data_IF_874946665625
#
_entry.id   IF_874946665625
#
_cell.length_a   1.000
_cell.length_b   1.000
_cell.length_c   1.000
_cell.angle_alpha   90.00
_cell.angle_beta   90.00
_cell.angle_gamma   90.00
#
_symmetry.space_group_name_H-M   'P 1'
#
loop_
_entity.id
_entity.type
_entity.pdbx_description
1 polymer ?
#
# COMPACT_ATOMS: atom_id res chain seq x y z
N UNK A 1 -18.41 10.13 -28.06
CA UNK A 1 -17.41 9.33 -28.12
C UNK A 1 -16.88 8.96 -26.68
N UNK A 2 -16.74 9.60 -26.04
CA UNK A 2 -16.82 8.71 -24.51
C UNK A 2 -17.55 7.83 -24.03
N UNK A 3 -19.01 7.43 -23.95
CA UNK A 3 -20.01 7.09 -24.01
C UNK A 3 -20.34 5.41 -24.67
N UNK A 4 -19.61 5.79 -26.04
CA UNK A 4 -19.52 4.63 -26.74
C UNK A 4 -17.89 3.57 -26.52
N UNK A 5 -16.87 4.18 -26.32
CA UNK A 5 -15.89 4.05 -25.37
C UNK A 5 -15.82 2.97 -23.88
N UNK A 6 -16.50 4.04 -23.09
CA UNK A 6 -16.49 3.20 -21.90
C UNK A 6 -18.17 2.64 -21.49
N UNK A 7 -18.96 2.55 -22.70
CA UNK A 7 -20.04 2.01 -22.28
C UNK A 7 -20.98 2.63 -21.40
N UNK A 8 -20.71 3.64 -21.54
CA UNK A 8 -21.76 3.95 -20.09
C UNK A 8 -23.34 3.99 -19.92
N UNK A 9 -23.82 3.72 -21.01
CA UNK A 9 -25.13 3.64 -20.98
C UNK A 9 -25.45 2.20 -20.56
N UNK A 10 -24.74 1.13 -20.97
CA UNK A 10 -24.59 -0.50 -20.69
C UNK A 10 -24.32 -0.57 -19.17
N UNK A 11 -23.64 0.12 -18.24
CA UNK A 11 -23.19 0.71 -17.25
C UNK A 11 -24.14 1.06 -16.33
N UNK A 12 -24.88 1.66 -16.58
CA UNK A 12 -26.10 2.32 -16.22
C UNK A 12 -25.45 4.58 -15.30
N UNK A 13 -24.36 4.55 -16.29
CA UNK A 13 -24.04 5.32 -15.22
C UNK A 13 -23.86 7.01 -16.38
N UNK A 14 -23.77 8.19 -16.12
CA UNK A 14 -23.20 9.17 -16.99
C UNK A 14 -21.94 9.76 -16.79
N UNK A 15 -21.34 10.79 -18.32
CA UNK A 15 -19.93 11.22 -18.07
C UNK A 15 -19.82 12.04 -16.21
N UNK A 16 -20.95 12.64 -16.34
CA UNK A 16 -20.87 13.48 -14.74
C UNK A 16 -20.26 12.71 -13.53
N UNK A 17 -21.11 11.69 -13.38
CA UNK A 17 -21.19 10.66 -12.56
C UNK A 17 -19.50 10.05 -12.48
N UNK A 18 -19.76 9.34 -13.50
CA UNK A 18 -18.14 8.91 -13.54
C UNK A 18 -16.79 9.94 -13.23
N UNK A 19 -17.11 11.04 -13.61
CA UNK A 19 -15.90 12.12 -12.78
C UNK A 19 -16.12 12.59 -11.78
N UNK A 20 -17.40 12.61 -11.45
CA UNK A 20 -17.42 13.10 -9.96
C UNK A 20 -17.09 11.92 -9.01
N UNK A 21 -17.50 10.53 -9.54
CA UNK A 21 -16.45 9.31 -8.93
C UNK A 21 -15.19 9.58 -9.13
N UNK A 22 -14.80 9.41 -9.95
CA UNK A 22 -13.04 9.78 -10.22
C UNK A 22 -12.25 10.73 -9.15
N UNK A 23 -12.80 11.82 -8.88
CA UNK A 23 -12.61 12.99 -7.82
C UNK A 23 -12.96 12.23 -6.56
N UNK A 24 -13.70 11.61 -6.03
CA UNK A 24 -14.13 11.30 -4.96
C UNK A 24 -12.71 10.09 -4.96
N UNK A 25 -12.59 9.32 -5.32
CA UNK A 25 -11.51 8.46 -5.64
C UNK A 25 -9.82 8.78 -5.21
N UNK A 26 -9.60 9.97 -6.09
CA UNK A 26 -8.97 10.88 -5.73
C UNK A 26 -8.13 11.40 -4.67
N UNK A 27 -9.55 11.99 -4.31
CA UNK A 27 -9.64 12.61 -2.86
C UNK A 27 -9.41 11.98 -1.82
N UNK A 28 -10.41 10.53 -2.56
CA UNK A 28 -9.73 9.63 -0.80
C UNK A 28 -8.24 8.92 -0.82
N UNK A 29 -7.69 9.33 -2.00
CA UNK A 29 -6.58 8.29 -2.39
C UNK A 29 -5.05 9.44 -1.96
N UNK A 30 -5.22 10.59 -2.49
CA UNK A 30 -4.18 12.19 -2.72
C UNK A 30 -3.48 11.97 -1.33
N UNK A 31 -3.87 11.07 -0.21
CA UNK A 31 -3.13 10.94 1.10
C UNK A 31 -1.27 10.35 0.87
N UNK A 32 -1.87 9.29 -0.45
CA UNK A 32 -0.75 8.88 -0.88
C UNK A 32 0.73 9.64 -1.48
N UNK A 33 0.47 10.90 -1.98
CA UNK A 33 0.85 12.12 -2.53
C UNK A 33 2.20 12.67 -1.41
N UNK A 34 1.89 12.48 -0.26
CA UNK A 34 2.46 12.42 1.29
C UNK A 34 3.13 11.54 1.52
N UNK A 35 2.40 10.17 1.88
CA UNK A 35 2.91 9.04 2.12
C UNK A 35 4.13 8.36 1.68
N UNK A 36 3.82 8.39 0.38
CA UNK A 36 4.60 7.33 -0.37
C UNK A 36 6.17 8.45 -0.25
N UNK A 37 6.36 9.02 -0.91
CA UNK A 37 7.49 10.11 -0.59
C UNK A 37 8.09 10.20 0.98
N UNK A 38 7.43 10.25 1.68
CA UNK A 38 7.88 9.90 3.24
C UNK A 38 8.45 8.47 3.59
N UNK A 39 7.93 7.56 2.97
CA UNK A 39 8.52 6.54 3.47
C UNK A 39 9.57 5.61 2.31
N UNK A 40 9.57 6.26 0.97
CA UNK A 40 10.46 6.08 0.15
C UNK A 40 11.72 6.79 1.11
N UNK A 41 11.38 7.99 1.35
CA UNK A 41 12.60 9.06 2.09
C UNK A 41 13.30 8.22 2.77
N UNK A 42 12.64 7.17 3.64
CA UNK A 42 13.34 6.73 4.60
C UNK A 42 14.35 6.45 4.30
N UNK A 43 13.79 5.43 2.97
CA UNK A 43 15.14 4.64 2.37
C UNK A 43 16.12 5.02 1.72
N UNK A 44 16.35 6.75 1.46
CA UNK A 44 17.04 7.77 1.17
C UNK A 44 16.94 7.64 -0.21
N UNK A 45 15.57 7.44 -0.73
CA UNK A 45 15.45 8.14 -1.76
C UNK A 45 14.68 9.80 -1.61
N UNK A 46 15.57 10.58 -3.53
CA UNK A 46 14.91 11.90 -3.09
C UNK A 46 13.30 12.01 -2.94
N UNK A 47 12.54 12.72 -1.61
CA UNK A 47 11.30 12.92 -2.10
C UNK A 47 10.71 13.41 -2.63
N UNK A 48 11.18 14.68 -3.83
CA UNK A 48 10.41 15.22 -4.80
C UNK A 48 10.12 14.28 -5.53
N UNK A 49 11.32 13.82 -6.36
CA UNK A 49 11.96 12.66 -7.36
C UNK A 49 10.43 11.41 -7.16
N UNK A 50 10.69 10.81 -6.00
CA UNK A 50 9.10 9.94 -5.94
C UNK A 50 8.13 10.25 -5.93
N UNK A 51 7.74 11.27 -5.23
CA UNK A 51 6.69 12.42 -5.59
C UNK A 51 6.07 12.28 -6.98
N UNK A 52 6.86 13.05 -8.09
CA UNK A 52 7.00 13.37 -9.55
C UNK A 52 6.59 10.69 -10.18
N UNK A 53 7.79 10.24 -9.71
CA UNK A 53 7.70 8.96 -10.18
C UNK A 53 5.98 8.53 -9.47
N UNK A 54 5.47 8.45 -8.19
CA UNK A 54 4.66 8.41 -8.38
C UNK A 54 3.36 8.65 -8.51
N UNK A 55 3.63 10.03 -8.85
CA UNK A 55 2.32 10.68 -9.66
C UNK A 55 2.39 10.12 -11.34
N UNK A 56 3.77 10.15 -11.93
CA UNK A 56 3.46 9.39 -13.20
C UNK A 56 3.24 8.05 -13.28
N UNK A 57 3.53 7.15 -12.41
CA UNK A 57 3.09 5.51 -12.33
C UNK A 57 1.71 5.52 -11.78
N UNK A 58 1.31 6.09 -11.19
CA UNK A 58 -0.05 6.29 -10.82
C UNK A 58 -1.24 6.70 -12.48
N UNK A 59 -0.67 7.96 -12.81
CA UNK A 59 -1.03 8.31 -14.17
C UNK A 59 -1.12 6.59 -15.19
N UNK A 60 -0.08 6.78 -15.54
CA UNK A 60 -0.08 5.43 -16.64
C UNK A 60 -0.81 4.14 -15.97
N UNK A 61 -0.86 3.53 -14.75
CA UNK A 61 -1.43 2.77 -14.05
C UNK A 61 -2.92 2.30 -14.37
N UNK A 62 -3.64 3.81 -14.18
CA UNK A 62 -4.51 4.29 -13.95
C UNK A 62 -5.33 4.24 -15.44
N UNK A 63 -4.38 5.48 -16.39
CA UNK A 63 -4.92 4.71 -17.87
C UNK A 63 -4.63 3.56 -18.58
N UNK A 64 -3.84 2.90 -18.04
CA UNK A 64 -3.90 1.24 -18.97
C UNK A 64 -5.56 0.56 -18.23
N UNK A 65 -5.65 0.95 -16.59
CA UNK A 65 -6.75 0.10 -15.93
C UNK A 65 -7.90 0.53 -17.06
N UNK A 66 -8.25 2.25 -17.39
CA UNK A 66 -9.45 2.72 -17.43
C UNK A 66 -9.46 2.09 -19.12
N UNK A 67 -8.44 1.95 -20.10
CA UNK A 67 -8.72 1.77 -21.51
C UNK A 67 -8.73 0.33 -22.07
N UNK A 68 -7.77 -0.77 -20.93
CA UNK A 68 -7.67 -2.21 -21.25
C UNK A 68 -8.72 -3.13 -20.70
N UNK A 69 -9.27 -2.57 -19.40
CA UNK A 69 -9.83 -2.94 -18.62
C UNK A 69 -11.17 -2.79 -18.29
N UNK A 70 -11.16 -0.88 -18.96
CA UNK A 70 -12.82 -0.08 -18.76
C UNK A 70 -13.31 -0.66 -16.94
N UNK A 71 -12.05 -0.49 -16.20
CA UNK A 71 -12.71 -0.30 -14.88
C UNK A 71 -12.64 0.63 -13.74
N UNK A 72 -13.63 0.77 -12.74
CA UNK A 72 -13.14 1.66 -12.37
C UNK A 72 -12.48 2.23 -10.92
N UNK A 73 -11.11 1.34 -11.28
CA UNK A 73 -10.33 1.04 -10.07
C UNK A 73 -9.31 2.00 -10.98
N UNK A 74 -8.58 2.81 -9.92
CA UNK A 74 -7.41 3.49 -10.06
C UNK A 74 -5.88 2.64 -9.20
N UNK A 75 -4.92 2.91 -9.78
CA UNK A 75 -3.30 2.63 -9.59
C UNK A 75 -2.97 3.40 -8.98
N UNK A 76 -2.08 3.14 -7.83
CA UNK A 76 -1.14 3.63 -7.01
C UNK A 76 -0.25 2.89 -6.21
N UNK A 77 0.94 3.73 -5.62
CA UNK A 77 1.50 2.84 -4.69
C UNK A 77 0.85 2.30 -3.60
N UNK A 78 1.14 0.98 -3.21
CA UNK A 78 0.60 0.16 -2.62
C UNK A 78 1.82 0.45 -1.23
N UNK A 79 1.00 0.78 0.19
CA UNK A 79 1.64 1.33 1.00
C UNK A 79 2.05 -0.08 2.11
N UNK A 80 1.33 -1.49 1.74
CA UNK A 80 1.98 -2.74 2.19
C UNK A 80 3.47 -2.93 1.42
N UNK A 81 3.45 -2.96 0.62
CA UNK A 81 4.69 -2.98 -0.61
C UNK A 81 5.77 -2.20 -0.18
N UNK A 82 5.21 -0.69 0.03
CA UNK A 82 6.47 0.17 0.40
C UNK A 82 7.01 0.09 1.39
N UNK A 83 6.18 -0.12 2.77
CA UNK A 83 6.54 -0.34 3.81
C UNK A 83 7.88 -1.74 3.26
N UNK A 84 7.31 -2.71 3.07
CA UNK A 84 8.50 -3.89 2.80
C UNK A 84 9.40 -3.24 1.90
N UNK A 85 9.62 -2.51 0.83
CA UNK A 85 10.75 -1.94 0.25
C UNK A 85 11.54 -0.87 0.97
N UNK A 86 11.01 0.04 1.71
CA UNK A 86 11.90 0.95 2.90
C UNK A 86 12.49 0.35 3.71
N UNK A 87 11.10 -0.68 5.05
CA UNK A 87 11.78 -1.16 5.95
C UNK A 87 12.48 -2.46 6.23
N UNK A 88 11.67 -3.07 5.29
CA UNK A 88 12.46 -4.46 5.21
C UNK A 88 13.77 -4.96 4.15
N UNK A 89 13.28 -4.81 3.49
CA UNK A 89 14.49 -4.53 2.01
C UNK A 89 16.03 -3.42 2.06
N UNK A 90 16.01 -2.32 2.51
CA UNK A 90 16.60 -1.27 2.25
C UNK A 90 17.13 -1.26 3.84
N UNK A 91 16.55 -0.78 4.77
CA UNK A 91 16.65 -0.84 6.47
C UNK A 91 17.17 -2.09 6.99
N UNK A 92 16.08 -2.96 6.69
CA UNK A 92 16.37 -4.20 7.51
C UNK A 92 17.11 -5.25 7.07
N UNK A 93 17.55 -5.25 5.86
CA UNK A 93 18.56 -5.77 5.30
C UNK A 93 19.59 -5.15 4.69
N UNK A 94 19.73 -3.80 4.94
CA UNK A 94 20.84 -3.15 4.29
C UNK A 94 21.45 -3.10 3.06
N UNK A 95 20.40 -3.20 2.10
CA UNK A 95 20.12 -3.09 0.56
C UNK A 95 19.56 -1.61 -0.14
N UNK A 96 20.68 -1.47 -1.29
CA UNK A 96 21.01 -0.34 -2.09
C UNK A 96 19.29 -0.16 -2.09
N UNK A 97 18.80 0.68 -2.15
CA UNK A 97 17.19 1.01 -3.01
C UNK A 97 16.91 0.72 -4.19
N UNK A 98 18.41 0.91 -4.99
CA UNK A 98 18.00 0.59 -6.67
C UNK A 98 18.37 -1.05 -6.64
N UNK A 99 18.80 -2.16 -5.55
CA UNK A 99 18.57 -3.44 -5.42
C UNK A 99 16.82 -3.82 -5.46
N UNK A 100 15.91 -3.48 -4.27
CA UNK A 100 14.73 -3.06 -4.25
C UNK A 100 13.60 -2.56 -5.55
N UNK A 101 14.54 -1.72 -5.89
CA UNK A 101 13.43 -1.42 -7.08
C UNK A 101 13.99 -2.26 -8.48
N UNK A 102 14.93 -2.75 -8.70
CA UNK A 102 15.12 -4.03 -9.71
C UNK A 102 14.44 -4.85 -9.12
N UNK A 103 14.07 -5.55 -7.72
CA UNK A 103 13.37 -6.53 -7.74
C UNK A 103 12.41 -6.31 -8.09
N UNK A 104 11.57 -4.78 -7.79
CA UNK A 104 9.83 -4.29 -8.34
C UNK A 104 9.76 -4.85 -9.46
N UNK A 105 10.88 -4.21 -10.41
CA UNK A 105 10.91 -4.18 -12.19
C UNK A 105 10.92 -5.70 -12.78
N UNK A 106 11.03 -6.55 -12.04
CA UNK A 106 11.43 -8.18 -12.26
C UNK A 106 10.43 -8.74 -12.02
N UNK A 107 9.68 -8.42 -10.77
CA UNK A 107 8.46 -8.45 -10.56
C UNK A 107 7.36 -8.29 -11.73
N UNK A 108 7.26 -6.79 -11.67
CA UNK A 108 6.10 -6.65 -12.82
C UNK A 108 6.25 -7.39 -13.98
N UNK A 109 7.74 -7.44 -14.25
CA UNK A 109 7.99 -8.47 -15.83
C UNK A 109 7.03 -9.90 -15.61
N UNK A 110 7.81 -10.68 -14.27
CA UNK A 110 6.92 -11.79 -14.01
C UNK A 110 5.51 -11.78 -13.48
N UNK A 111 4.67 -10.40 -13.70
CA UNK A 111 3.33 -10.31 -13.10
C UNK A 111 2.52 -10.10 -14.84
N UNK A 112 3.73 -9.56 -15.68
CA UNK A 112 3.20 -9.45 -17.15
C UNK A 112 2.93 -10.82 -17.38
N UNK A 113 3.53 -11.63 -17.53
CA UNK A 113 3.88 -13.24 -18.09
C UNK A 113 2.71 -13.96 -17.47
N UNK A 114 2.45 -13.90 -15.94
CA UNK A 114 1.89 -14.22 -15.63
C UNK A 114 0.01 -14.24 -15.55
N UNK A 115 -0.11 -13.08 -15.99
CA UNK A 115 -1.04 -12.26 -16.12
C UNK A 115 -1.68 -12.61 -17.61
N UNK A 116 -0.89 -13.08 -18.29
CA UNK A 116 -1.19 -13.82 -19.88
C UNK A 116 -1.69 -15.27 -19.97
N UNK A 117 -1.31 -16.09 -18.76
CA UNK A 117 -1.85 -17.40 -17.76
C UNK A 117 -2.87 -17.21 -17.01
N UNK A 118 -3.60 -18.39 -16.62
CA UNK A 118 -4.11 -18.15 -15.43
C UNK A 118 -3.40 -18.34 -14.22
N UNK A 119 -2.43 -18.30 -14.51
CA UNK A 119 -1.13 -18.86 -13.29
C UNK A 119 -1.44 -18.08 -11.94
N UNK A 120 -1.63 -16.80 -11.66
CA UNK A 120 -1.48 -15.86 -10.60
C UNK A 120 -3.49 -16.22 -10.46
N UNK A 121 -4.12 -16.49 -10.60
CA UNK A 121 -5.69 -16.38 -10.57
C UNK A 121 -5.55 -17.53 -9.28
N UNK A 122 -4.94 -18.69 -10.16
CA UNK A 122 -4.79 -20.41 -9.36
C UNK A 122 -3.59 -20.31 -8.52
N UNK A 123 -2.77 -19.57 -8.18
CA UNK A 123 -2.30 -19.25 -7.07
C UNK A 123 -3.05 -18.81 -5.51
N UNK A 124 -3.98 -17.50 -6.50
CA UNK A 124 -4.82 -16.93 -5.24
C UNK A 124 -5.71 -17.79 -5.02
N UNK A 125 -6.31 -18.57 -5.87
CA UNK A 125 -7.19 -19.79 -5.50
C UNK A 125 -6.68 -20.84 -4.83
N UNK A 126 -5.64 -21.32 -4.11
CA UNK A 126 -4.88 -22.18 -3.63
C UNK A 126 -5.17 -22.10 -2.24
N UNK A 127 -4.88 -20.57 -1.75
CA UNK A 127 -4.88 -19.99 -0.66
C UNK A 127 -5.95 -20.20 0.29
N UNK A 128 -6.45 -20.54 1.23
CA UNK A 128 -7.51 -20.86 2.04
C UNK A 128 -8.09 -19.31 2.52
N UNK A 129 -9.09 -19.50 2.23
CA UNK A 129 -9.74 -18.06 2.59
C UNK A 129 -9.22 -17.08 4.28
N UNK A 130 -9.19 -17.67 5.47
CA UNK A 130 -9.22 -17.31 6.38
C UNK A 130 -7.75 -16.38 6.04
N UNK A 131 -6.45 -17.28 5.42
CA UNK A 131 -5.40 -16.90 5.29
C UNK A 131 -5.35 -15.37 4.90
N UNK A 132 -6.13 -15.44 3.23
CA UNK A 132 -6.34 -14.03 2.24
C UNK A 132 -6.61 -13.35 3.45
N UNK A 133 -7.71 -12.87 4.21
CA UNK A 133 -8.32 -12.44 5.20
C UNK A 133 -7.07 -11.64 5.75
N UNK A 134 -6.55 -13.13 6.77
CA UNK A 134 -5.23 -12.80 8.08
C UNK A 134 -4.26 -11.70 7.27
N UNK A 135 -3.94 -11.80 6.02
CA UNK A 135 -2.70 -11.08 5.51
C UNK A 135 -3.34 -9.59 5.28
N UNK A 136 -4.50 -9.69 4.89
CA UNK A 136 -5.02 -7.90 4.66
C UNK A 136 -5.26 -7.68 6.24
N UNK A 137 -5.69 -8.15 7.05
CA UNK A 137 -5.27 -7.36 8.43
C UNK A 137 -4.22 -7.11 9.58
N UNK A 138 -3.06 -8.17 9.01
CA UNK A 138 -1.67 -8.06 9.55
C UNK A 138 -0.79 -7.12 8.70
N UNK A 139 -1.01 -7.06 7.28
CA UNK A 139 -0.97 -5.88 6.80
C UNK A 139 -1.43 -4.00 7.23
N UNK A 140 -2.57 -4.09 7.38
CA UNK A 140 -3.09 -3.05 8.50
C UNK A 140 -2.42 -2.76 9.89
N UNK A 141 -2.49 -3.94 10.28
CA UNK A 141 -1.53 -3.34 11.59
C UNK A 141 -0.15 -2.70 11.50
N UNK A 142 0.34 -3.70 10.66
CA UNK A 142 1.85 -3.45 10.12
C UNK A 142 1.51 -1.58 10.09
N UNK A 143 0.94 -1.14 8.83
CA UNK A 143 1.10 -0.41 8.33
C UNK A 143 0.74 0.79 9.77
N UNK A 144 -0.08 0.49 10.43
CA UNK A 144 -0.59 1.36 11.69
C UNK A 144 0.22 1.59 12.22
N UNK A 145 1.28 0.56 12.76
CA UNK A 145 2.30 0.60 13.92
C UNK A 145 3.86 1.24 12.90
N UNK A 146 4.24 1.03 12.05
CA UNK A 146 5.27 2.46 11.00
C UNK A 146 4.63 3.46 11.39
N UNK A 147 3.44 3.89 11.17
CA UNK A 147 2.83 5.15 11.30
C UNK A 147 3.45 5.53 12.84
N UNK A 148 2.58 4.71 13.20
CA UNK A 148 2.96 5.41 14.81
C UNK A 148 4.09 5.51 15.24
N UNK A 149 5.44 4.81 14.61
CA UNK A 149 6.52 5.10 14.61
C UNK A 149 7.19 6.17 13.96
N UNK A 150 6.73 6.17 13.07
CA UNK A 150 7.78 7.60 12.08
C UNK A 150 6.97 8.64 12.48
N UNK A 151 5.89 8.93 13.64
CA UNK A 151 5.39 9.93 14.25
C UNK A 151 6.09 10.02 15.73
N UNK A 152 7.03 9.01 16.34
CA UNK A 152 7.37 8.74 17.54
C UNK A 152 6.66 8.67 18.29
N UNK A 153 5.43 8.05 17.94
CA UNK A 153 4.66 7.97 19.18
C UNK A 153 4.87 6.42 19.84
N UNK A 154 5.47 5.81 18.80
CA UNK A 154 6.17 4.18 19.73
C UNK A 154 7.86 4.48 19.32
N UNK A 155 8.24 4.62 20.06
CA UNK A 155 9.37 4.10 20.28
C UNK A 155 10.32 3.37 20.85
N UNK A 156 11.79 3.02 20.89
CA UNK A 156 12.66 2.30 21.14
C UNK A 156 12.26 1.67 23.05
N UNK A 157 12.01 0.43 23.36
CA UNK A 157 12.01 0.67 24.74
C UNK A 157 13.35 -0.78 25.19
N UNK A 158 13.42 -0.94 26.22
CA UNK A 158 14.14 -1.39 26.72
C UNK A 158 14.15 -3.35 26.35
N UNK A 159 12.83 -3.78 26.47
CA UNK A 159 12.55 -5.03 25.93
C UNK A 159 12.62 -5.28 24.03
N UNK A 160 11.07 -3.78 23.58
CA UNK A 160 11.10 -3.88 22.07
C UNK A 160 10.40 -2.34 22.16
N UNK A 161 9.25 -2.45 22.25
CA UNK A 161 8.60 -0.69 21.91
C UNK A 161 8.38 0.16 23.46
N UNK A 162 8.00 0.58 23.27
CA UNK A 162 7.36 1.81 24.64
C UNK A 162 6.43 2.81 23.67
N UNK A 163 5.87 3.44 24.61
CA UNK A 163 5.40 4.77 24.70
C UNK A 163 6.31 5.87 24.57
N UNK A 164 6.04 6.90 24.02
CA UNK A 164 6.71 8.13 23.81
C UNK A 164 6.64 8.40 25.35
N UNK A 165 7.73 9.24 25.69
CA UNK A 165 7.62 10.33 26.93
C UNK A 165 7.23 11.31 26.42
N UNK A 166 6.13 12.16 26.56
CA UNK A 166 5.28 13.41 26.21
C UNK A 166 6.49 14.70 26.68
N UNK A 167 6.48 14.13 28.33
CA UNK A 167 6.83 15.73 28.89
C UNK A 167 8.66 15.45 28.58
N UNK A 168 9.25 14.98 28.21
CA UNK A 168 10.79 14.75 27.62
C UNK A 168 10.48 15.43 26.42
N UNK A 169 11.60 16.26 25.90
CA UNK A 169 11.21 17.14 24.94
C UNK A 169 9.82 17.28 24.30
N UNK A 170 9.56 18.24 24.98
CA UNK A 170 8.08 18.35 24.71
C UNK A 170 8.02 19.17 23.33
N UNK A 171 8.54 20.09 23.27
CA UNK A 171 8.51 20.71 22.08
C UNK A 171 9.06 20.28 20.59
N UNK A 172 9.75 19.13 20.94
CA UNK A 172 9.90 18.35 19.47
C UNK A 172 9.39 17.23 19.59
N UNK A 173 9.70 16.06 20.03
CA UNK A 173 9.10 14.71 19.74
C UNK A 173 7.88 14.86 20.22
N UNK A 174 7.68 15.39 21.59
CA UNK A 174 6.72 14.78 22.36
C UNK A 174 5.15 15.47 21.68
N UNK A 175 4.81 17.03 21.22
CA UNK A 175 4.24 16.90 20.39
C UNK A 175 3.89 16.72 18.97
N UNK A 176 4.77 16.41 18.34
CA UNK A 176 4.71 15.72 17.14
C UNK A 176 3.94 14.67 17.23
N UNK A 177 4.26 13.91 18.41
CA UNK A 177 3.45 12.70 18.80
C UNK A 177 2.43 12.72 19.57
N UNK A 178 1.94 13.91 20.09
CA UNK A 178 0.63 14.37 20.54
C UNK A 178 -0.37 14.71 19.20
N UNK A 179 0.15 15.62 18.31
CA UNK A 179 -0.52 16.01 17.25
C UNK A 179 -0.64 14.42 16.22
N UNK A 180 0.26 13.84 16.20
CA UNK A 180 0.06 12.74 14.98
C UNK A 180 -1.41 11.92 16.17
N UNK A 181 -1.75 12.04 17.06
CA UNK A 181 -2.75 11.18 18.03
C UNK A 181 -3.74 11.94 18.27
N UNK A 182 -4.06 13.10 17.96
CA UNK A 182 -5.17 14.25 17.76
C UNK A 182 -5.37 13.96 16.43
N UNK A 183 -4.22 14.02 15.33
CA UNK A 183 -5.07 14.05 13.77
C UNK A 183 -5.11 12.54 13.61
N UNK A 184 -5.23 11.41 14.22
CA UNK A 184 -5.55 10.10 14.17
C UNK A 184 -7.06 10.38 14.49
N UNK A 185 -7.61 10.55 15.33
CA UNK A 185 -9.22 11.32 16.67
C UNK A 185 -9.79 12.31 15.49
N UNK A 186 -9.37 12.92 14.91
CA UNK A 186 -10.08 13.93 13.99
C UNK A 186 -10.21 13.01 12.21
N UNK A 187 -9.47 12.43 12.27
CA UNK A 187 -9.52 11.83 10.78
C UNK A 187 -10.54 10.61 11.15
N UNK A 188 -10.73 10.00 12.09
CA UNK A 188 -12.42 9.08 12.61
C UNK A 188 -13.29 9.95 12.88
N UNK A 189 -13.18 10.88 13.30
CA UNK A 189 -14.76 11.61 13.40
C UNK A 189 -14.80 12.20 11.82
N UNK A 190 -13.68 12.40 11.22
CA UNK A 190 -15.00 13.01 9.54
C UNK A 190 -15.12 11.70 8.94
N UNK A 191 -14.32 10.74 9.16
CA UNK A 191 -14.96 9.45 8.30
C UNK A 191 -15.75 9.03 9.12
N UNK A 192 -16.74 9.06 10.22
CA UNK A 192 -18.01 8.77 10.74
C UNK A 192 -18.90 9.83 10.37
N UNK A 193 -18.56 10.88 10.18
CA UNK A 193 -19.37 11.91 9.23
C UNK A 193 -19.24 11.90 7.91
N UNK A 194 -18.93 10.81 7.70
CA UNK A 194 -19.14 10.34 5.76
C UNK A 194 -18.20 11.59 4.97
N UNK A 195 -17.22 12.54 5.61
CA UNK A 195 -16.64 13.06 4.99
C UNK A 195 -15.67 12.42 4.28
N UNK A 196 -16.15 12.87 2.27
CA UNK A 196 -15.39 12.49 1.50
C UNK A 196 -13.86 12.96 1.16
N UNK A 197 -13.16 12.22 1.23
CA UNK A 197 -11.57 12.79 1.92
C UNK A 197 -10.61 13.21 3.23
N UNK A 198 -11.56 12.21 4.25
CA UNK A 198 -11.43 12.40 5.20
C UNK A 198 -10.26 12.50 5.88
N UNK A 199 -9.36 11.61 4.71
CA UNK A 199 -7.89 10.73 5.15
C UNK A 199 -7.22 11.93 5.09
N UNK A 200 -7.40 12.25 3.50
CA UNK A 200 -6.64 14.03 3.43
C UNK A 200 -6.85 15.12 4.23
N UNK A 201 -8.06 15.38 4.47
CA UNK A 201 -8.39 16.82 5.18
C UNK A 201 -7.84 15.81 6.97
N UNK A 202 -7.57 15.44 7.05
CA UNK A 202 -7.01 14.38 8.26
C UNK A 202 -5.68 14.94 8.28
N UNK A 203 -4.52 14.53 7.59
CA UNK A 203 -3.45 14.62 7.36
C UNK A 203 -3.32 16.59 7.10
N UNK A 204 -3.94 17.16 6.48
CA UNK A 204 -3.84 18.44 6.39
C UNK A 204 -4.26 19.36 7.63
N UNK A 205 -5.34 18.71 8.28
CA UNK A 205 -5.57 19.61 9.57
C UNK A 205 -4.66 19.34 10.70
N UNK A 206 -4.12 18.11 10.49
CA UNK A 206 -3.02 17.88 11.72
C UNK A 206 -1.83 18.53 11.38
N UNK A 207 -1.42 18.91 10.06
CA UNK A 207 -0.30 19.82 9.68
C UNK A 207 -1.05 21.05 10.08
N UNK A 208 -1.80 21.77 9.39
CA UNK A 208 -2.45 23.21 9.90
C UNK A 208 -2.37 23.35 11.52
N UNK A 209 -2.71 22.36 12.42
CA UNK A 209 -2.19 22.10 13.79
C UNK A 209 -0.54 22.34 14.07
N UNK A 210 0.06 21.89 13.72
CA UNK A 210 1.55 21.70 13.91
C UNK A 210 1.92 23.26 13.64
N UNK A 211 1.77 24.14 12.34
CA UNK A 211 2.28 24.75 11.72
C UNK A 211 1.35 26.05 13.25
N UNK A 212 0.14 26.10 13.56
CA UNK A 212 -0.03 26.77 14.92
C UNK A 212 0.95 26.41 16.41
N UNK A 213 1.39 25.37 15.97
CA UNK A 213 1.98 25.12 17.63
C UNK A 213 3.44 25.76 17.23
N UNK A 214 4.13 25.59 15.86
CA UNK A 214 5.23 26.53 15.61
C UNK A 214 5.35 27.66 15.69
N UNK A 215 4.03 28.82 15.59
CA UNK A 215 4.05 29.89 15.40
C UNK A 215 3.54 30.38 16.30
N UNK A 216 3.17 29.27 17.92
CA UNK A 216 3.14 29.87 18.60
C UNK A 216 4.19 29.49 20.13
N UNK A 217 5.20 28.93 19.29
CA UNK A 217 6.06 28.29 19.70
C UNK A 217 6.29 27.32 20.76
N UNK A 218 5.59 26.48 20.58
CA UNK A 218 5.11 25.21 21.05
C UNK A 218 5.79 24.16 20.49
N UNK A 219 5.77 24.33 19.05
CA UNK A 219 6.68 23.54 18.48
C UNK A 219 7.77 24.06 18.18
N UNK A 220 9.21 23.84 18.01
CA UNK A 220 10.59 24.27 17.71
C UNK A 220 11.46 23.74 16.82
N UNK A 221 11.49 24.39 15.82
CA UNK A 221 12.47 23.01 14.62
C UNK A 221 13.56 23.41 15.42
N UNK A 222 14.53 22.45 15.12
CA UNK A 222 15.71 21.63 15.77
C UNK A 222 16.17 20.69 14.46
N UNK A 223 17.06 21.35 13.82
CA UNK A 223 17.65 20.51 12.06
C UNK A 223 18.01 19.51 12.46
N UNK A 224 18.79 19.74 13.24
CA UNK A 224 20.07 19.11 14.02
C UNK A 224 19.42 18.17 14.76
N UNK A 225 18.25 17.73 15.17
CA UNK A 225 17.50 16.69 15.94
C UNK A 225 16.45 15.83 15.17
N UNK A 226 16.77 16.46 13.78
CA UNK A 226 15.34 16.01 12.40
C UNK A 226 14.42 16.86 12.44
N UNK A 227 14.10 17.76 13.24
CA UNK A 227 12.54 18.56 13.32
C UNK A 227 12.78 19.71 12.07
N UNK A 228 12.29 19.72 11.67
CA UNK A 228 12.20 20.98 10.38
C UNK A 228 10.96 21.92 10.61
N UNK A 229 11.24 23.02 10.15
CA UNK A 229 9.94 24.04 9.91
C UNK A 229 8.70 23.30 8.88
N UNK A 230 7.95 23.39 9.78
CA UNK A 230 6.23 22.98 9.00
C UNK A 230 5.98 23.94 7.96
N UNK A 231 6.32 24.95 8.17
CA UNK A 231 5.88 25.99 7.10
C UNK A 231 5.92 25.26 5.46
N UNK A 232 4.82 25.62 4.79
CA UNK A 232 4.88 24.90 3.63
C UNK A 232 5.75 25.85 2.76
N UNK A 233 6.68 25.57 1.47
CA UNK A 233 7.63 25.74 0.86
C UNK A 233 6.46 26.12 -0.61
N UNK A 234 6.22 27.12 -0.85
CA UNK A 234 5.55 27.48 -2.06
C UNK A 234 6.23 27.91 -3.47
N UNK A 235 5.84 26.28 -4.02
CA UNK A 235 6.80 26.78 -5.06
C UNK A 235 6.80 25.69 -6.24
N UNK A 236 7.06 25.85 -7.81
CA UNK A 236 6.79 25.00 -8.71
C UNK A 236 8.09 23.53 -8.56
N UNK A 237 7.19 22.06 -9.53
CA UNK A 237 7.94 21.46 -9.24
C UNK A 237 9.57 21.46 -9.68
N UNK A 238 10.49 21.15 -9.20
CA UNK A 238 11.97 20.99 -9.90
C UNK A 238 11.84 19.24 -10.53
N UNK A 239 10.98 19.65 -11.99
CA UNK A 239 11.25 18.29 -12.78
C UNK A 239 12.49 17.56 -13.00
N UNK A 240 13.76 18.61 -13.15
CA UNK A 240 15.05 17.57 -12.86
C UNK A 240 15.24 16.55 -12.05
N UNK A 241 14.83 16.93 -10.70
CA UNK A 241 14.75 15.59 -9.39
C UNK A 241 14.32 14.16 -10.06
N UNK A 242 13.15 13.99 -11.30
CA UNK A 242 13.11 12.69 -11.69
C UNK A 242 14.39 11.82 -11.92
N UNK A 243 15.11 13.21 -12.78
CA UNK A 243 16.62 12.11 -12.84
C UNK A 243 17.45 11.29 -11.83
N UNK A 244 17.17 11.71 -10.41
CA UNK A 244 17.73 10.57 -9.41
C UNK A 244 17.24 9.30 -9.44
N UNK A 245 15.81 8.97 -9.66
CA UNK A 245 15.35 7.64 -9.42
C UNK A 245 15.27 7.28 -11.09
N UNK A 246 14.44 7.84 -11.61
CA UNK A 246 14.49 7.63 -13.40
C UNK A 246 15.70 6.19 -13.87
N UNK A 247 15.03 4.88 -13.78
CA UNK A 247 16.09 4.29 -14.58
C UNK A 247 16.85 3.74 -13.57
N UNK A 248 16.91 4.11 -12.44
CA UNK A 248 18.12 3.46 -11.26
C UNK A 248 17.67 1.87 -11.33
N UNK A 249 16.60 1.08 -11.38
CA UNK A 249 16.68 0.02 -11.01
C UNK A 249 17.60 -0.78 -11.54
N UNK A 250 18.02 -0.22 -12.99
CA UNK A 250 18.79 -0.83 -14.03
C UNK A 250 20.44 -0.48 -13.90
N UNK A 251 20.79 -0.26 -12.36
CA UNK A 251 21.99 0.60 -12.09
C UNK A 251 22.47 -0.22 -10.33
N UNK A 252 21.54 -1.10 -10.12
CA UNK A 252 21.77 -1.51 -8.95
C UNK A 252 23.13 -2.45 -8.87
N UNK A 253 23.50 -2.27 -7.85
CA UNK A 253 24.54 -2.62 -7.42
C UNK A 253 24.43 -3.94 -6.32
N UNK A 254 25.13 -5.20 -6.86
CA UNK A 254 24.90 -6.35 -6.40
C UNK A 254 25.79 -7.30 -5.26
N UNK A 255 26.96 -6.12 -5.21
CA UNK A 255 28.31 -6.46 -4.24
C UNK A 255 27.54 -6.30 -3.07
N UNK A 256 27.52 -7.68 -2.22
CA UNK A 256 27.01 -7.82 -1.03
C UNK A 256 25.44 -8.27 -0.80
N UNK A 257 24.88 -8.46 -1.98
CA UNK A 257 23.76 -9.19 -2.41
C UNK A 257 23.28 -10.34 -2.76
N UNK A 258 23.05 -11.47 -2.11
CA UNK A 258 23.41 -13.01 -2.62
C UNK A 258 22.42 -13.31 -3.65
N UNK A 259 22.79 -13.85 -4.34
CA UNK A 259 21.31 -13.96 -5.28
C UNK A 259 20.14 -15.30 -4.92
N UNK A 260 20.53 -15.72 -4.20
CA UNK A 260 19.44 -16.65 -3.28
C UNK A 260 18.73 -15.25 -2.39
N UNK A 261 19.00 -14.67 -2.34
CA UNK A 261 18.24 -13.46 -0.97
C UNK A 261 17.53 -12.16 -2.14
N UNK A 262 18.41 -11.82 -3.35
CA UNK A 262 17.51 -11.07 -4.36
C UNK A 262 16.60 -12.29 -5.08
N UNK A 263 16.49 -13.61 -5.28
CA UNK A 263 15.13 -14.40 -5.87
C UNK A 263 14.44 -14.05 -4.71
N UNK A 264 14.59 -14.18 -3.15
CA UNK A 264 13.86 -14.06 -2.05
C UNK A 264 12.75 -13.02 -2.07
N UNK A 265 13.48 -11.93 -2.15
CA UNK A 265 12.90 -10.25 -2.12
C UNK A 265 11.78 -10.63 -3.41
N UNK A 266 11.90 -10.74 -4.66
CA UNK A 266 11.05 -10.86 -5.83
C UNK A 266 10.23 -11.77 -5.19
N UNK A 267 10.44 -13.10 -4.89
CA UNK A 267 9.20 -13.60 -4.17
C UNK A 267 8.41 -13.21 -3.34
N UNK A 268 9.11 -12.34 -2.34
CA UNK A 268 7.70 -12.01 -1.60
C UNK A 268 7.04 -10.33 -2.03
N UNK A 269 7.53 -10.21 -2.95
CA UNK A 269 7.18 -8.46 -3.23
C UNK A 269 5.83 -8.94 -4.23
N UNK A 270 6.42 -10.56 -4.83
CA UNK A 270 5.35 -10.88 -5.82
C UNK A 270 3.96 -11.64 -5.21
N UNK A 271 4.87 -12.16 -4.19
CA UNK A 271 3.41 -12.79 -2.62
C UNK A 271 2.58 -11.70 -2.42
N UNK A 272 3.10 -10.38 -1.47
CA UNK A 272 2.68 -9.32 -1.20
C UNK A 272 1.39 -8.72 -2.33
N UNK A 273 1.78 -8.55 -3.00
CA UNK A 273 1.59 -8.21 -4.25
C UNK A 273 0.61 -8.57 -5.08
N UNK A 274 0.19 -10.06 -5.16
CA UNK A 274 -0.56 -10.72 -5.58
C UNK A 274 -2.00 -10.72 -4.33
N UNK A 275 -1.48 -10.52 -3.21
CA UNK A 275 -2.86 -10.76 -2.41
C UNK A 275 -3.34 -9.41 -2.03
N UNK A 276 -3.08 -7.96 -2.28
CA UNK A 276 -2.91 -6.56 -2.03
C UNK A 276 -3.97 -6.47 -3.39
N UNK A 277 -3.63 -6.85 -4.82
CA UNK A 277 -4.04 -6.82 -5.97
C UNK A 277 -5.45 -7.64 -5.73
N UNK A 278 -5.00 -8.54 -6.19
CA UNK A 278 -6.64 -9.50 -5.87
C UNK A 278 -7.75 -9.27 -4.78
N UNK A 279 -7.23 -9.18 -3.90
CA UNK A 279 -7.86 -8.68 -2.31
C UNK A 279 -8.79 -7.76 -2.63
N UNK A 280 -8.16 -6.47 -3.30
CA UNK A 280 -8.72 -5.50 -3.56
C UNK A 280 -9.77 -5.89 -4.76
N UNK A 281 -9.31 -5.89 -5.98
CA UNK A 281 -10.06 -6.10 -7.05
C UNK A 281 -11.27 -7.27 -6.78
N UNK A 282 -10.79 -8.40 -6.09
CA UNK A 282 -12.38 -8.79 -5.88
C UNK A 282 -12.98 -8.08 -5.00
N UNK A 283 -12.48 -8.17 -3.71
CA UNK A 283 -13.28 -7.29 -2.76
C UNK A 283 -14.65 -6.04 -3.52
N UNK A 284 -13.56 -4.96 -4.11
CA UNK A 284 -14.42 -4.18 -4.33
C UNK A 284 -15.41 -4.44 -5.83
N UNK A 285 -15.07 -5.36 -6.45
CA UNK A 285 -15.89 -5.68 -7.64
C UNK A 285 -17.03 -6.59 -6.86
N UNK A 286 -16.87 -7.15 -5.70
CA UNK A 286 -18.11 -7.84 -5.34
C UNK A 286 -19.19 -6.71 -4.57
N UNK A 287 -18.71 -5.50 -3.86
CA UNK A 287 -19.33 -4.03 -3.68
C UNK A 287 -19.84 -3.66 -4.66
N UNK A 288 -19.36 -3.45 -5.57
CA UNK A 288 -19.81 -2.65 -7.09
C UNK A 288 -20.82 -3.96 -7.99
N UNK A 289 -21.56 -5.09 -7.10
CA UNK A 289 -21.71 -5.95 -7.99
C UNK A 289 -21.33 -6.08 -9.25
N UNK A 290 -20.02 -6.34 -9.78
CA UNK A 290 -19.54 -6.47 -10.98
C UNK A 290 -19.01 -7.90 -10.98
N UNK A 291 -19.55 -8.75 -10.19
CA UNK A 291 -18.77 -10.34 -10.12
C UNK A 291 -20.14 -11.41 -10.82
N UNK A 292 -19.79 -11.86 -11.63
CA UNK A 292 -20.34 -13.15 -12.52
C UNK A 292 -21.25 -14.01 -11.16
N UNK A 293 -22.06 -15.01 -11.40
CA UNK A 293 -22.72 -16.34 -10.63
C UNK A 293 -22.07 -16.98 -10.21
N UNK A 294 -20.62 -17.21 -10.42
CA UNK A 294 -19.43 -18.25 -9.94
C UNK A 294 -18.57 -16.78 -9.13
N UNK A 295 -18.62 -15.89 -8.68
CA UNK A 295 -18.37 -14.90 -7.83
C UNK A 295 -16.84 -14.13 -8.43
N UNK A 296 -16.57 -14.81 -10.08
CA UNK A 296 -15.29 -14.31 -10.66
C UNK A 296 -15.73 -12.98 -11.59
N UNK A 297 -14.70 -12.18 -11.30
CA UNK A 297 -14.66 -10.72 -12.31
C UNK A 297 -14.33 -11.22 -13.90
N UNK A 298 -15.38 -10.66 -14.59
CA UNK A 298 -15.39 -10.80 -15.98
C UNK A 298 -13.81 -10.78 -16.89
N UNK A 299 -13.68 -9.35 -16.09
CA UNK A 299 -12.36 -8.69 -16.87
C UNK A 299 -10.74 -8.93 -16.14
N UNK A 300 -10.59 -9.98 -15.49
CA UNK A 300 -9.53 -9.95 -14.46
C UNK A 300 -8.30 -9.70 -14.93
N UNK A 301 -8.40 -10.45 -16.29
CA UNK A 301 -6.73 -10.58 -17.13
C UNK A 301 -6.34 -8.87 -17.34
N UNK A 302 -7.24 -8.38 -17.97
CA UNK A 302 -6.93 -6.73 -18.49
C UNK A 302 -6.73 -5.85 -17.08
N UNK A 303 -7.49 -6.28 -16.26
CA UNK A 303 -7.20 -5.57 -14.93
C UNK A 303 -5.73 -6.20 -14.08
N UNK A 304 -5.05 -7.37 -13.96
CA UNK A 304 -3.84 -7.72 -13.70
C UNK A 304 -2.70 -7.70 -14.60
N UNK A 305 -3.19 -7.48 -16.28
CA UNK A 305 -2.13 -6.90 -16.79
C UNK A 305 -2.02 -5.21 -16.82
N UNK A 306 -3.02 -4.34 -16.23
CA UNK A 306 -2.66 -3.02 -15.76
C UNK A 306 -1.95 -2.89 -14.94
N UNK A 307 -2.62 -3.72 -13.92
CA UNK A 307 -1.62 -3.26 -12.56
C UNK A 307 0.25 -3.72 -12.67
N UNK A 308 0.37 -5.07 -13.61
CA UNK A 308 1.56 -5.34 -13.88
C UNK A 308 2.54 -4.44 -14.59
N UNK A 309 2.00 -4.01 -15.55
CA UNK A 309 2.54 -2.48 -16.40
C UNK A 309 3.20 -1.68 -15.48
N UNK A 310 1.49 -0.98 -14.88
CA UNK A 310 1.81 -0.46 -13.56
C UNK A 310 3.25 -0.11 -12.81
N UNK A 311 3.18 -1.50 -12.23
CA UNK A 311 4.24 -1.98 -11.11
C UNK A 311 5.67 -1.72 -12.32
N UNK A 312 5.87 -2.68 -13.30
CA UNK A 312 6.66 -2.05 -14.11
C UNK A 312 7.32 -0.61 -14.22
N UNK A 313 6.21 -0.09 -14.98
CA UNK A 313 6.65 1.46 -15.18
C UNK A 313 6.72 2.47 -14.05
N UNK A 314 6.81 1.96 -12.59
CA UNK A 314 6.99 2.87 -11.55
C UNK A 314 8.23 2.26 -11.15
N UNK A 315 8.62 1.36 -11.04
CA UNK A 315 10.12 1.00 -10.92
C UNK A 315 10.89 1.54 -11.36
N UNK A 316 10.62 1.46 -13.36
CA UNK A 316 11.14 2.33 -13.90
C UNK A 316 11.67 3.95 -13.56
N UNK A 317 10.43 4.37 -13.46
CA UNK A 317 10.57 5.65 -12.79
C UNK A 317 10.61 6.08 -11.49
N UNK A 318 11.44 5.03 -10.77
CA UNK A 318 12.14 5.29 -9.50
C UNK A 318 10.64 5.41 -8.30
N UNK A 319 9.85 4.71 -8.50
CA UNK A 319 8.57 4.95 -7.19
C UNK A 319 8.84 3.24 -7.35
N UNK A 320 8.29 2.64 -5.53
CA UNK A 320 8.18 1.24 -5.40
C UNK A 320 6.79 0.40 -6.23
N UNK A 321 5.82 -0.65 -5.94
CA UNK A 321 5.57 -1.44 -6.34
C UNK A 321 3.54 -0.43 -6.97
N UNK A 322 3.18 -0.39 -8.06
CA UNK A 322 2.51 0.73 -8.31
C UNK A 322 1.13 -0.14 -8.82
N UNK A 323 0.27 -0.48 -7.80
CA UNK A 323 -0.53 -1.81 -7.47
C UNK A 323 -2.32 -1.40 -7.55
N UNK A 324 -3.21 -1.81 -7.89
CA UNK A 324 -4.27 -2.03 -7.84
C UNK A 324 -4.92 -1.27 -6.61
N UNK A 325 -4.61 -0.22 -6.20
CA UNK A 325 -5.52 0.82 -4.62
C UNK A 325 -6.24 0.07 -3.78
N UNK A 326 -5.93 -0.07 -2.23
CA UNK A 326 -6.76 -0.02 -1.82
C UNK A 326 -8.33 -0.05 -1.82
N UNK A 327 -8.49 -1.39 -1.17
CA UNK A 327 -10.32 -1.92 -1.21
C UNK A 327 -11.10 -0.60 -0.84
N UNK A 328 -10.68 0.63 0.05
CA UNK A 328 -11.21 1.64 0.71
C UNK A 328 -11.45 2.80 -0.18
N UNK A 329 -10.03 3.22 -1.23
CA UNK A 329 -10.18 3.97 -2.04
C UNK A 329 -11.18 3.73 -3.43
N UNK A 330 -10.79 2.82 -4.09
CA UNK A 330 -11.50 2.38 -5.07
C UNK A 330 -12.87 2.04 -4.57
N UNK A 331 -13.37 1.21 -3.31
CA UNK A 331 -14.83 1.21 -2.83
C UNK A 331 -15.28 2.74 -2.66
N UNK A 332 -14.96 3.61 -2.48
CA UNK A 332 -15.20 5.32 -2.32
C UNK A 332 -15.97 5.73 -3.68
N UNK A 333 -14.97 5.35 -4.76
CA UNK A 333 -15.45 6.14 -6.19
C UNK A 333 -16.76 5.10 -6.63
N UNK A 334 -16.45 3.66 -6.17
CA UNK A 334 -17.25 2.60 -7.05
C UNK A 334 -18.88 3.26 -6.31
N UNK A 335 -18.49 3.53 -4.52
CA UNK A 335 -19.71 4.15 -3.88
C UNK A 335 -20.35 5.56 -4.50
N UNK A 336 -19.60 6.29 -4.89
CA UNK A 336 -19.95 7.49 -5.84
C UNK A 336 -20.79 7.17 -7.03
N UNK A 337 -20.61 5.73 -7.35
CA UNK A 337 -21.50 5.51 -8.95
C UNK A 337 -20.47 5.26 -9.48
N UNK A 338 -19.17 5.48 -9.60
CA UNK A 338 -18.23 5.29 -10.26
C UNK A 338 -18.30 3.23 -11.66
N UNK A 339 -18.53 3.15 -12.10
CA UNK A 339 -18.74 1.91 -13.07
C UNK A 339 -17.53 1.63 -13.81
N UNK A 340 -16.83 2.34 -14.81
CA UNK A 340 -16.19 2.13 -16.02
C UNK A 340 -14.85 2.84 -16.01
N UNK A 341 -14.05 2.80 -16.92
CA UNK A 341 -12.81 3.35 -16.76
C UNK A 341 -12.52 4.53 -16.99
N UNK A 342 -13.72 5.41 -17.14
CA UNK A 342 -13.81 6.71 -16.90
C UNK A 342 -13.55 7.66 -15.69
N UNK A 343 -13.92 6.74 -14.69
CA UNK A 343 -13.36 6.73 -12.94
C UNK A 343 -12.29 6.83 -13.12
N UNK A 344 -11.48 5.77 -13.89
CA UNK A 344 -10.00 6.08 -13.34
C UNK A 344 -9.20 6.92 -14.25
N UNK A 345 -9.54 7.16 -15.49
CA UNK A 345 -9.08 8.15 -16.14
C UNK A 345 -9.42 9.38 -15.58
N UNK A 346 -10.14 9.93 -14.99
CA UNK A 346 -10.47 11.55 -14.45
C UNK A 346 -9.13 11.21 -13.18
N UNK A 347 -8.77 10.00 -12.26
CA UNK A 347 -8.09 10.08 -10.85
C UNK A 347 -6.87 10.03 -11.85
N UNK A 348 -6.15 9.89 -12.39
CA UNK A 348 -5.32 9.73 -13.76
C UNK A 348 -4.68 11.07 -13.67
N UNK A 349 -5.72 11.71 -14.62
CA UNK A 349 -5.47 13.35 -14.75
C UNK A 349 -5.32 14.35 -13.59
N UNK A 350 -6.13 13.57 -12.17
CA UNK A 350 -5.80 14.54 -11.08
C UNK A 350 -3.91 14.25 -10.55
N UNK A 351 -3.72 12.91 -10.80
CA UNK A 351 -2.48 12.43 -10.42
C UNK A 351 -1.74 13.05 -10.96
N UNK A 352 -1.46 13.20 -12.76
CA UNK A 352 -0.86 14.03 -13.57
C UNK A 352 -0.63 15.48 -13.07
N UNK A 353 -1.81 15.98 -13.20
CA UNK A 353 -1.95 17.74 -12.45
C UNK A 353 -1.28 17.88 -11.11
N UNK A 354 -1.14 16.92 -10.09
CA UNK A 354 -0.51 16.63 -8.69
C UNK A 354 1.24 16.74 -9.00
N UNK A 355 1.89 16.23 -9.68
CA UNK A 355 3.18 16.60 -10.06
C UNK A 355 3.63 17.90 -10.11
N UNK A 356 2.65 18.89 -10.34
CA UNK A 356 2.84 20.47 -10.60
C UNK A 356 3.13 21.24 -8.84
N UNK A 357 2.62 20.71 -7.70
CA UNK A 357 2.18 20.26 -6.33
C UNK A 357 3.57 20.06 -5.71
N UNK A 358 4.65 19.54 -5.91
CA UNK A 358 5.55 18.48 -5.10
C UNK A 358 6.03 18.97 -3.98
N UNK A 359 6.58 20.77 -4.23
CA UNK A 359 6.88 21.17 -2.95
C UNK A 359 5.67 21.63 -1.94
N UNK A 360 4.62 21.06 -2.37
CA UNK A 360 3.37 21.20 -1.16
C UNK A 360 3.23 20.20 -0.29
N UNK A 361 3.73 18.90 -1.27
CA UNK A 361 3.12 17.40 -0.59
C UNK A 361 4.26 17.21 0.02
N UNK A 362 5.94 17.26 -0.16
CA UNK A 362 6.54 16.34 0.51
C UNK A 362 7.51 17.58 1.84
N UNK A 363 6.46 18.80 1.66
CA UNK A 363 6.55 19.57 2.87
C UNK A 363 5.56 19.37 4.10
N UNK A 364 4.59 18.32 3.86
CA UNK A 364 4.20 17.57 4.88
C UNK A 364 5.04 16.54 5.96
N UNK A 365 5.07 17.07 7.39
CA UNK A 365 5.33 16.42 8.20
C UNK A 365 5.09 14.69 8.53
N UNK A 366 6.29 13.69 8.47
CA UNK A 366 5.84 12.19 8.80
C UNK A 366 4.73 12.41 9.80
N UNK A 367 4.86 13.15 11.19
CA UNK A 367 3.45 13.02 12.00
C UNK A 367 2.13 13.48 11.70
N UNK A 368 2.08 14.40 10.65
CA UNK A 368 1.04 14.55 9.45
C UNK A 368 0.81 13.31 9.02
N UNK A 369 1.10 12.59 8.22
CA UNK A 369 0.94 11.26 7.62
C UNK A 369 0.57 10.39 8.43
N UNK A 370 0.96 10.13 9.72
CA UNK A 370 0.41 8.84 10.63
C UNK A 370 -0.90 8.92 10.50
N UNK A 371 -1.91 9.83 10.76
CA UNK A 371 -3.37 9.77 10.75
C UNK A 371 -3.74 8.92 9.52
N UNK A 372 -3.03 9.07 7.97
CA UNK A 372 -3.42 8.62 7.61
C UNK A 372 -3.44 7.12 7.42
N UNK A 373 -1.96 6.20 7.82
CA UNK A 373 -1.39 5.33 7.95
C UNK A 373 -2.08 4.13 9.16
N UNK A 374 -2.54 5.14 10.22
CA UNK A 374 -2.89 4.55 11.36
C UNK A 374 -4.72 3.76 11.03
N UNK A 375 -5.26 4.71 10.12
CA UNK A 375 -6.73 4.85 10.28
C UNK A 375 -7.07 3.82 8.65
N UNK A 376 -6.33 3.79 7.77
CA UNK A 376 -5.95 3.07 6.56
C UNK A 376 -5.80 1.45 7.26
N UNK A 377 -4.66 1.36 8.03
CA UNK A 377 -4.43 0.72 8.94
C UNK A 377 -5.59 -0.26 9.44
N UNK A 378 -6.65 0.71 10.36
CA UNK A 378 -7.87 0.20 10.61
C UNK A 378 -8.77 -0.46 9.82
N UNK A 379 -8.93 0.27 8.74
CA UNK A 379 -10.26 0.04 7.86
C UNK A 379 -9.12 -1.30 7.26
N UNK A 380 -8.32 -1.63 7.05
CA UNK A 380 -7.89 -2.99 6.55
C UNK A 380 -8.30 -3.90 7.82
N UNK A 381 -8.22 -3.87 9.07
CA UNK A 381 -8.21 -4.70 10.33
C UNK A 381 -9.59 -5.30 10.30
N UNK A 382 -10.69 -4.32 9.74
CA UNK A 382 -11.92 -4.69 9.68
C UNK A 382 -12.17 -5.94 8.99
N UNK A 383 -11.60 -6.54 7.98
CA UNK A 383 -11.43 -7.79 7.88
C UNK A 383 -11.51 -8.84 8.65
N UNK A 384 -11.02 -8.68 9.72
CA UNK A 384 -10.96 -9.88 10.87
C UNK A 384 -11.96 -10.74 11.46
N UNK A 385 -13.18 -9.86 11.23
CA UNK A 385 -14.56 -10.13 11.16
C UNK A 385 -15.05 -11.62 10.28
N UNK A 386 -14.18 -11.28 8.98
CA UNK A 386 -13.94 -12.16 7.83
C UNK A 386 -13.74 -13.20 8.19
N UNK A 387 -12.72 -13.74 8.99
CA UNK A 387 -11.76 -14.59 9.16
C UNK A 387 -12.78 -15.79 10.03
N UNK A 388 -13.79 -15.30 10.92
CA UNK A 388 -14.67 -16.15 11.35
C UNK A 388 -13.94 -17.25 12.40
N UNK A 389 -13.83 -16.78 13.31
CA UNK A 389 -12.43 -17.75 13.96
C UNK A 389 -13.69 -18.83 14.72
N UNK A 390 -14.71 -18.40 15.27
CA UNK A 390 -15.81 -19.23 16.21
C UNK A 390 -16.24 -20.49 15.08
N UNK A 391 -16.36 -20.52 13.99
CA UNK A 391 -17.42 -21.45 13.29
C UNK A 391 -16.12 -22.64 12.18
N UNK A 392 -14.93 -21.74 12.19
CA UNK A 392 -13.81 -22.68 11.52
C UNK A 392 -12.69 -23.37 12.61
N UNK A 393 -12.25 -24.79 11.75
CA UNK A 393 -11.48 -25.28 12.90
C UNK A 393 -10.12 -24.38 12.79
N UNK A 394 -9.49 -24.86 13.75
CA UNK A 394 -8.41 -24.81 14.70
C UNK A 394 -7.09 -24.41 13.42
N UNK A 395 -7.21 -25.24 13.00
CA UNK A 395 -6.10 -25.78 11.68
C UNK A 395 -6.05 -24.86 10.63
N UNK A 396 -6.71 -23.88 10.74
CA UNK A 396 -7.25 -22.97 9.30
C UNK A 396 -7.36 -21.16 10.54
N UNK A 397 -7.43 -21.42 11.73
CA UNK A 397 -7.84 -19.97 12.39
C UNK A 397 -6.03 -19.58 12.86
N UNK A 398 -5.64 -21.09 14.29
CA UNK A 398 -4.42 -20.82 14.03
C UNK A 398 -3.02 -20.17 13.15
N UNK A 399 -3.23 -20.80 12.22
CA UNK A 399 -2.00 -20.12 10.73
C UNK A 399 -2.30 -18.73 10.93
N UNK A 400 -3.94 -18.23 10.69
CA UNK A 400 -4.56 -17.37 10.42
C UNK A 400 -3.32 -16.15 11.49
N UNK A 401 -4.13 -16.49 12.73
CA UNK A 401 -3.50 -15.85 13.64
C UNK A 401 -1.73 -15.69 13.23
N UNK A 402 -1.66 -16.73 13.39
CA UNK A 402 0.30 -16.45 13.45
C UNK A 402 0.49 -15.68 12.14
N UNK A 403 -0.06 -15.36 10.93
CA UNK A 403 0.22 -14.57 9.87
C UNK A 403 0.43 -13.15 10.29
N UNK A 404 -1.30 -12.99 11.13
CA UNK A 404 -0.96 -11.85 11.17
C UNK A 404 0.30 -11.20 12.57
N UNK A 405 0.22 -12.09 13.23
CA UNK A 405 1.05 -11.39 14.14
C UNK A 405 2.37 -11.36 14.52
N UNK A 406 2.87 -12.34 13.23
CA UNK A 406 4.23 -12.37 12.51
C UNK A 406 4.55 -11.23 12.02
N UNK A 407 3.62 -11.02 10.98
CA UNK A 407 3.74 -9.71 10.45
C UNK A 407 4.16 -8.16 10.90
N UNK A 408 3.22 -8.20 12.19
CA UNK A 408 4.11 -6.92 13.04
C UNK A 408 5.02 -6.80 14.00
N UNK A 409 5.23 -8.09 14.92
CA UNK A 409 6.22 -8.47 15.66
C UNK A 409 7.69 -8.65 15.16
N UNK A 410 7.69 -9.31 13.73
CA UNK A 410 9.14 -9.07 13.12
C UNK A 410 9.31 -7.87 11.99
N UNK A 411 8.27 -7.07 12.12
CA UNK A 411 8.37 -5.95 11.03
C UNK A 411 8.57 -6.31 9.89
N UNK A 412 7.78 -7.45 9.34
CA UNK A 412 8.04 -8.34 8.17
C UNK A 412 6.60 -8.87 7.20
N UNK A 413 5.92 -8.45 6.63
CA UNK A 413 4.59 -8.69 5.59
C UNK A 413 5.31 -10.05 5.39
N UNK A 414 6.43 -10.56 5.05
CA UNK A 414 6.71 -11.49 4.53
C UNK A 414 7.00 -13.09 5.54
N UNK A 415 7.65 -12.06 6.42
CA UNK A 415 7.47 -13.60 7.40
C UNK A 415 5.88 -14.18 8.58
N UNK A 416 5.02 -12.67 8.17
CA UNK A 416 3.82 -13.26 8.29
C UNK A 416 3.19 -13.95 7.50
N UNK A 417 3.68 -13.73 6.38
CA UNK A 417 2.35 -14.20 5.11
C UNK A 417 3.54 -16.40 5.07
N UNK A 418 5.00 -16.20 5.48
CA UNK A 418 5.74 -17.73 5.47
C UNK A 418 5.21 -18.18 6.96
N UNK A 419 4.78 -17.89 8.03
CA UNK A 419 4.27 -18.37 9.37
C UNK A 419 2.97 -18.87 9.08
N UNK A 420 2.26 -18.19 8.44
CA UNK A 420 0.96 -18.66 7.47
C UNK A 420 0.25 -19.83 7.01
N UNK A 421 1.42 -19.95 6.17
CA UNK A 421 1.82 -20.74 4.88
C UNK A 421 2.12 -21.82 5.82
N UNK A 422 3.60 -22.29 6.50
CA UNK A 422 3.83 -22.93 6.48
C UNK A 422 3.36 -23.73 7.76
N UNK A 423 2.49 -22.89 8.85
CA UNK A 423 1.79 -23.43 10.08
C UNK A 423 0.38 -23.93 9.38
N UNK A 424 -0.16 -23.40 8.27
CA UNK A 424 -1.82 -24.05 7.91
C UNK A 424 -0.96 -25.58 7.10
N UNK A 425 0.04 -25.81 6.86
CA UNK A 425 0.29 -27.16 5.60
C UNK A 425 0.62 -27.77 6.72
N UNK A 426 1.52 -27.13 7.79
CA UNK A 426 1.50 -28.53 8.51
C UNK A 426 0.93 -28.93 10.00
N UNK A 427 -0.21 -28.05 10.04
CA UNK A 427 -1.45 -28.38 11.08
C UNK A 427 -1.98 -29.24 10.38
N UNK A 428 -2.31 -29.40 8.75
CA UNK A 428 -3.48 -29.79 8.25
C UNK A 428 -2.82 -31.31 8.27
N UNK A 429 -2.02 -31.20 8.02
CA UNK A 429 -0.99 -32.38 7.70
C UNK A 429 -0.81 -33.51 8.74
N UNK A 430 -0.45 -32.68 10.36
CA UNK A 430 -0.47 -33.83 11.63
C UNK A 430 -2.19 -33.38 11.66
N UNK A 431 -2.94 -33.10 11.70
CA UNK A 431 -4.94 -33.31 11.94
C UNK A 431 -5.19 -34.32 10.60
N UNK A 432 -4.33 -34.84 9.86
CA UNK A 432 -5.36 -35.97 8.52
C UNK A 432 -5.98 -35.32 7.73
N UNK A 433 -5.99 -33.95 7.46
CA UNK A 433 -7.02 -33.00 6.79
C UNK A 433 -5.83 -32.33 5.22
N UNK A 434 -5.41 -33.41 4.90
CA UNK A 434 -4.49 -33.12 3.40
C UNK A 434 -5.09 -33.29 2.28
N UNK A 435 -6.89 -33.44 1.96
CA UNK A 435 -7.69 -33.02 1.35
C UNK A 435 -8.01 -31.33 1.49
N UNK A 436 -7.43 -30.58 2.25
CA UNK A 436 -7.45 -29.26 2.37
C UNK A 436 -6.35 -28.86 1.92
N UNK A 437 -5.53 -29.30 1.43
CA UNK A 437 -4.29 -28.44 1.09
C UNK A 437 -3.99 -28.74 -0.30
N UNK A 438 -4.14 -27.52 -1.17
CA UNK A 438 -4.00 -27.28 -2.82
C UNK A 438 -2.12 -27.70 -2.87
N UNK A 439 -2.16 -28.65 -3.86
CA UNK A 439 -0.82 -28.75 -4.33
C UNK A 439 0.56 -27.49 -4.29
N UNK A 440 -0.21 -26.43 -4.96
CA UNK A 440 0.49 -25.11 -4.73
C UNK A 440 1.12 -25.12 -2.91
N UNK A 441 0.51 -25.30 -2.36
CA UNK A 441 0.64 -24.83 -1.11
C UNK A 441 1.92 -25.49 -0.24
N UNK A 442 1.78 -26.70 -0.96
CA UNK A 442 3.70 -27.34 -0.26
C UNK A 442 4.51 -26.95 -1.49
N UNK A 443 4.06 -26.28 -2.62
CA UNK A 443 5.36 -25.95 -3.15
C UNK A 443 6.05 -24.76 -2.38
N UNK A 444 4.81 -23.84 -1.46
CA UNK A 444 5.18 -22.68 -1.14
C UNK A 444 5.73 -22.88 0.34
N UNK A 445 5.56 -24.00 1.01
CA UNK A 445 5.99 -24.46 2.02
C UNK A 445 7.37 -24.58 1.99
N UNK A 446 7.49 -25.73 1.00
CA UNK A 446 8.96 -25.78 0.84
C UNK A 446 9.74 -24.49 0.47
N UNK A 447 9.63 -23.73 -0.30
CA UNK A 447 10.28 -22.32 -0.69
C UNK A 447 10.29 -21.55 0.78
N UNK A 448 9.32 -21.23 1.35
CA UNK A 448 9.52 -20.94 2.58
C UNK A 448 10.25 -21.40 4.28
N UNK A 449 10.55 -22.44 4.42
CA UNK A 449 11.23 -23.10 4.50
C UNK A 449 12.37 -23.36 3.97
N UNK A 450 13.09 -23.29 2.82
CA UNK A 450 14.06 -22.89 2.14
C UNK A 450 14.66 -21.73 2.44
N UNK A 451 13.57 -20.08 2.25
CA UNK A 451 14.23 -18.75 2.75
C UNK A 451 14.60 -19.15 4.02
N UNK A 452 14.38 -19.73 5.85
CA UNK A 452 14.91 -19.94 6.60
C UNK A 452 16.20 -20.78 6.56
N UNK A 453 16.14 -21.91 6.21
CA UNK A 453 17.52 -22.55 6.11
C UNK A 453 18.95 -21.84 5.55
N UNK A 454 18.45 -20.92 4.63
CA UNK A 454 20.04 -20.15 3.54
C UNK A 454 19.52 -18.71 4.02
N UNK A 455 18.91 -17.73 4.25
CA UNK A 455 18.71 -16.61 4.94
C UNK A 455 19.18 -16.75 6.31
#
# INVERSE_FOLDING_TARGET
MLDKYFKLKENNTTVKTEVMAGITTFMTMAYILAVNPSILGDAGMDPTAVLIATCLASFIGSVCMALMANMPFVLSAGMGLNAYFAYTVVLGFGYPWQVALLAVFVEGIIFIVLSLTNVREAIFDSIPLPLKHAVSVGIGLFIAFIGLQSAGVIVDGSTLVSLVNFHTNFSTSGISALLALIGTFITAVLYIKNVRGSILFGILATWVLGILCQLTGIYVPTPEAGFYSLLPTLGMTDFSKLGETFGQCFKADFSGVGIFNFIVIIFSFLFVDLFDTLGTVIGVSSKANMLDENGKLPRIRPVLMADAIATTAGAVLGTSTTTTTTFVESSAGVAAGGRTGLTALTSAGLFLVSTLFAPLFTAIPSFATTPALVFVGFLMFTNITKINMDDRPMSETVPAYLCLLMMTLSYSIAEGISFGVISFVLLNLVCGKKDKINPIMYVLTVLFILKYMFL
#
